data_IF_132773980898
#
_entry.id   IF_132773980898
#
_cell.length_a   1.000
_cell.length_b   1.000
_cell.length_c   1.000
_cell.angle_alpha   90.00
_cell.angle_beta   90.00
_cell.angle_gamma   90.00
#
_symmetry.space_group_name_H-M   'P 1'
#
loop_
_entity.id
_entity.type
_entity.pdbx_description
1 polymer ?
#
# COMPACT_ATOMS: atom_id res chain seq x y z
N UNK A 1 -5.22 2.35 11.71
CA UNK A 1 -4.51 3.01 10.67
C UNK A 1 -3.82 2.36 9.22
N UNK A 2 -4.25 3.59 8.87
CA UNK A 2 -4.03 3.10 7.06
C UNK A 2 -2.37 2.82 7.00
N UNK A 3 -2.60 1.10 6.24
CA UNK A 3 -1.30 1.08 5.87
C UNK A 3 -1.43 1.18 4.02
N UNK A 4 -0.07 1.59 3.04
CA UNK A 4 0.04 1.54 2.00
C UNK A 4 0.89 0.34 1.91
N UNK A 5 0.84 -0.24 0.52
CA UNK A 5 2.01 -1.57 0.27
C UNK A 5 2.08 -0.57 -1.16
N UNK A 6 3.96 -0.63 -1.35
CA UNK A 6 4.97 -0.44 -3.02
C UNK A 6 4.48 -1.71 -3.65
N UNK A 7 4.21 -1.41 -4.75
CA UNK A 7 3.88 -2.00 -6.13
C UNK A 7 4.90 -2.77 -5.80
N UNK A 8 6.31 -1.86 -6.30
CA UNK A 8 7.45 -2.84 -6.90
C UNK A 8 7.83 -3.85 -5.74
N UNK A 9 8.49 -3.73 -4.47
CA UNK A 9 8.88 -4.47 -3.51
C UNK A 9 7.95 -4.77 -2.28
N UNK A 10 6.44 -5.04 -2.95
CA UNK A 10 5.34 -5.23 -1.82
C UNK A 10 5.04 -5.46 0.05
N UNK A 11 6.10 -4.27 0.35
CA UNK A 11 6.86 -3.95 1.57
C UNK A 11 5.61 -3.31 2.30
N UNK A 12 5.24 -3.48 3.17
CA UNK A 12 4.15 -2.38 3.33
C UNK A 12 4.98 -1.17 4.11
N UNK A 13 4.11 0.42 3.78
CA UNK A 13 4.76 1.71 4.02
C UNK A 13 3.51 1.81 4.95
N UNK A 14 3.61 2.41 6.09
CA UNK A 14 3.35 3.13 7.16
C UNK A 14 3.09 4.25 6.56
N UNK A 15 1.75 5.05 7.19
CA UNK A 15 1.56 6.67 6.45
C UNK A 15 2.46 8.09 7.10
N UNK A 16 3.51 7.56 8.02
CA UNK A 16 4.81 8.46 9.07
C UNK A 16 5.89 8.68 7.36
N UNK A 17 5.84 7.29 6.72
CA UNK A 17 6.94 7.79 5.55
C UNK A 17 6.52 8.58 4.19
N UNK A 18 4.69 8.54 4.08
CA UNK A 18 3.86 9.78 2.71
C UNK A 18 3.88 10.91 3.29
N UNK A 19 3.82 11.16 4.58
CA UNK A 19 3.64 12.93 5.12
C UNK A 19 4.80 13.51 4.16
N UNK A 20 5.92 13.10 4.08
CA UNK A 20 7.27 13.87 4.00
C UNK A 20 7.36 13.52 2.12
N UNK A 21 7.48 12.32 1.43
CA UNK A 21 7.88 12.10 0.88
C UNK A 21 7.07 11.25 -0.12
N UNK A 22 6.39 11.07 -1.62
CA UNK A 22 5.42 9.95 -1.86
C UNK A 22 6.54 9.32 -2.59
N UNK A 23 7.66 8.53 -2.01
CA UNK A 23 8.26 7.40 -1.98
C UNK A 23 8.30 6.17 -1.19
N UNK A 24 8.43 4.81 -1.89
CA UNK A 24 8.71 3.68 -1.27
C UNK A 24 10.32 4.39 -0.24
N UNK A 25 10.11 3.90 1.27
CA UNK A 25 11.90 4.05 1.40
C UNK A 25 12.64 2.74 1.61
N UNK A 26 12.17 1.87 0.68
CA UNK A 26 12.67 0.46 0.79
C UNK A 26 13.17 0.38 -1.01
N UNK A 27 12.53 0.95 -1.94
CA UNK A 27 12.90 0.83 -3.25
C UNK A 27 12.90 2.08 -4.15
N UNK A 28 12.51 3.32 -3.37
CA UNK A 28 12.44 4.42 -4.55
C UNK A 28 11.08 4.91 -4.97
N UNK A 29 10.69 3.18 -5.29
CA UNK A 29 9.39 3.64 -6.32
C UNK A 29 8.14 4.42 -5.71
N UNK A 30 7.91 5.36 -6.80
CA UNK A 30 6.31 6.02 -6.28
C UNK A 30 5.22 5.84 -6.53
N UNK A 31 4.96 4.33 -6.92
CA UNK A 31 3.90 3.94 -6.71
C UNK A 31 3.52 2.84 -5.48
N UNK A 32 2.12 3.59 -4.39
CA UNK A 32 1.88 3.54 -3.32
C UNK A 32 -0.02 3.17 -3.75
N UNK A 33 -0.29 1.85 -3.05
CA UNK A 33 -1.29 0.93 -3.02
C UNK A 33 -1.92 1.35 -1.71
N UNK A 34 -3.37 1.42 -1.55
CA UNK A 34 -3.84 0.74 -0.10
C UNK A 34 -4.60 -0.48 -0.06
N UNK A 35 -4.23 -1.56 0.02
CA UNK A 35 -4.61 -3.11 0.93
C UNK A 35 -5.67 -3.03 0.85
N UNK A 36 -6.48 -4.48 0.56
CA UNK A 36 -7.84 -4.24 1.15
C UNK A 36 -7.92 -5.27 2.41
N UNK A 37 -8.43 -4.57 3.30
CA UNK A 37 -8.19 -5.18 4.44
C UNK A 37 -9.35 -6.57 4.80
N UNK A 38 -10.64 -6.17 3.99
CA UNK A 38 -11.87 -7.25 4.20
C UNK A 38 -12.00 -7.60 2.99
N UNK A 39 -11.68 -9.27 2.72
CA UNK A 39 -12.33 -10.01 1.49
C UNK A 39 -13.98 -9.78 1.36
N UNK A 40 -14.25 -9.01 0.16
CA UNK A 40 -15.50 -9.26 -0.40
C UNK A 40 -16.45 -10.38 -0.59
N UNK A 41 -16.77 -11.28 -0.33
CA UNK A 41 -17.80 -12.42 -0.83
C UNK A 41 -18.79 -12.10 -1.48
N UNK A 42 -18.49 -12.87 -2.76
CA UNK A 42 -19.20 -12.46 -4.36
C UNK A 42 -20.18 -13.52 -4.35
N UNK A 43 -21.14 -14.33 -4.36
CA UNK A 43 -21.83 -14.99 -5.20
C UNK A 43 -21.63 -15.19 -6.38
N UNK A 44 -21.10 -16.03 -7.03
CA UNK A 44 -21.29 -17.00 -8.23
C UNK A 44 -22.69 -16.63 -8.97
N UNK A 45 -22.61 -15.93 -10.04
CA UNK A 45 -23.97 -15.59 -11.04
C UNK A 45 -23.66 -16.92 -12.06
#
# INVERSE_FOLDING_TARGET
MVEYKCFDCNKKVGIEYIKKKVRCPYCGSKMLFKPRLVSTKVKAR
#
